data_IF_215668115169
#
_entry.id   IF_215668115169
#
_cell.length_a   1.000
_cell.length_b   1.000
_cell.length_c   1.000
_cell.angle_alpha   90.00
_cell.angle_beta   90.00
_cell.angle_gamma   90.00
#
_symmetry.space_group_name_H-M   'P 1'
#
loop_
_entity.id
_entity.type
_entity.pdbx_description
1 polymer ?
#
# COMPACT_ATOMS: atom_id res chain seq x y z
N UNK A 1 6.24 21.53 -19.99
CA UNK A 1 5.05 20.47 -19.16
C UNK A 1 5.44 20.03 -17.52
N UNK A 2 4.74 20.94 -16.38
CA UNK A 2 5.02 20.92 -15.47
C UNK A 2 4.55 19.15 -14.81
N UNK A 3 4.92 18.87 -13.64
CA UNK A 3 4.14 18.16 -13.20
C UNK A 3 2.57 18.17 -12.63
N UNK A 4 2.05 17.06 -12.51
CA UNK A 4 0.22 17.39 -13.15
C UNK A 4 0.03 17.82 -11.76
N UNK A 5 -0.79 18.57 -11.34
CA UNK A 5 -1.42 18.90 -10.31
C UNK A 5 -1.74 17.57 -9.50
N UNK A 6 -1.97 17.25 -8.17
CA UNK A 6 -1.98 18.59 -7.21
C UNK A 6 -0.20 18.37 -6.70
N UNK A 7 0.74 18.30 -7.39
CA UNK A 7 2.55 17.98 -6.57
C UNK A 7 2.53 19.13 -5.99
N UNK A 8 2.13 20.36 -5.75
CA UNK A 8 2.35 21.66 -5.79
C UNK A 8 1.77 21.96 -4.00
N UNK A 9 1.09 20.64 -3.58
CA UNK A 9 0.91 20.36 -2.19
C UNK A 9 1.37 19.07 -1.54
N UNK A 10 1.32 18.90 -0.19
CA UNK A 10 2.20 17.96 0.31
C UNK A 10 0.80 17.09 0.53
N UNK A 11 1.10 15.55 0.52
CA UNK A 11 0.40 14.93 0.55
C UNK A 11 0.67 13.04 -0.20
N UNK A 12 -0.27 12.46 -0.48
CA UNK A 12 0.13 11.37 -1.27
C UNK A 12 -1.32 11.47 -1.85
N UNK A 13 -0.63 10.91 -3.60
CA UNK A 13 -1.23 10.84 -4.16
C UNK A 13 -0.88 9.61 -5.74
N UNK A 14 -2.21 9.32 -5.65
CA UNK A 14 -1.90 8.05 -6.78
C UNK A 14 -1.98 8.33 -8.67
N UNK A 15 -0.86 8.79 -9.07
CA UNK A 15 -1.07 8.93 -10.44
C UNK A 15 -0.47 7.55 -11.76
N UNK A 16 -1.08 7.45 -12.07
CA UNK A 16 -0.55 6.29 -13.37
C UNK A 16 -0.15 4.67 -12.81
N UNK A 17 -0.62 4.20 -11.61
CA UNK A 17 -0.37 3.34 -10.89
C UNK A 17 1.29 3.62 -10.27
N UNK A 18 1.64 5.08 -9.65
CA UNK A 18 2.19 5.13 -9.08
C UNK A 18 1.93 5.95 -7.61
N UNK A 19 2.68 6.16 -6.61
CA UNK A 19 2.31 6.57 -5.14
C UNK A 19 3.34 7.56 -5.14
N UNK A 20 2.73 9.07 -5.67
CA UNK A 20 3.58 9.80 -5.46
C UNK A 20 3.16 10.50 -3.59
N UNK A 21 4.82 10.87 -3.32
CA UNK A 21 4.25 11.02 -1.80
C UNK A 21 4.86 12.20 -1.25
N UNK A 22 4.97 13.59 -1.03
CA UNK A 22 5.07 14.96 -1.02
C UNK A 22 5.40 15.06 0.23
N UNK A 23 6.32 15.66 0.99
CA UNK A 23 6.15 16.57 2.50
C UNK A 23 6.54 15.37 3.65
N UNK A 24 7.50 16.01 4.32
CA UNK A 24 7.71 15.46 5.46
C UNK A 24 7.00 14.35 6.16
N UNK A 25 5.56 14.93 6.71
CA UNK A 25 4.55 14.05 7.15
C UNK A 25 4.59 13.17 6.56
N UNK A 26 4.22 13.12 5.25
CA UNK A 26 3.85 12.18 4.53
C UNK A 26 4.93 10.94 4.48
N UNK A 27 6.09 11.37 4.00
CA UNK A 27 7.24 10.73 3.72
C UNK A 27 7.16 9.34 5.10
N UNK A 28 7.24 10.45 5.83
CA UNK A 28 7.71 9.61 7.19
C UNK A 28 6.36 8.52 7.54
N UNK A 29 4.92 8.89 7.07
CA UNK A 29 4.21 7.61 7.35
C UNK A 29 3.55 6.70 6.18
N UNK A 30 4.50 6.60 5.03
CA UNK A 30 4.45 5.77 4.27
C UNK A 30 5.95 5.03 4.50
N UNK A 31 6.67 5.55 4.42
CA UNK A 31 8.08 5.06 5.18
C UNK A 31 7.73 4.09 6.18
N UNK A 32 7.13 4.67 7.20
CA UNK A 32 6.96 3.93 7.94
C UNK A 32 5.85 2.49 7.92
N UNK A 33 4.95 2.61 7.45
CA UNK A 33 4.29 1.48 6.61
C UNK A 33 5.06 0.76 5.96
N UNK A 34 6.13 1.11 5.13
CA UNK A 34 7.03 0.17 5.09
C UNK A 34 7.89 -0.80 5.48
N UNK A 35 8.09 -0.06 6.79
CA UNK A 35 9.55 -0.56 7.58
C UNK A 35 9.25 -1.39 8.68
N UNK A 36 8.58 -2.59 7.93
CA UNK A 36 8.77 -4.08 8.41
C UNK A 36 8.66 -4.85 7.68
N UNK A 37 9.29 -6.03 7.93
CA UNK A 37 9.43 -7.23 7.07
C UNK A 37 8.27 -7.72 6.66
N UNK A 38 7.43 -7.95 7.85
CA UNK A 38 6.36 -8.81 7.60
C UNK A 38 5.20 -8.11 6.30
N UNK A 39 5.53 -6.75 6.67
CA UNK A 39 4.83 -6.16 5.44
C UNK A 39 5.18 -5.83 4.00
N UNK A 40 6.73 -6.12 4.26
CA UNK A 40 7.33 -6.51 2.81
C UNK A 40 7.02 -7.46 2.36
N UNK A 41 7.12 -8.61 3.05
CA UNK A 41 7.05 -10.03 2.35
C UNK A 41 5.61 -10.17 1.64
N UNK A 42 4.58 -9.25 2.60
CA UNK A 42 2.93 -9.05 1.99
C UNK A 42 2.95 -8.59 0.71
N UNK A 43 3.67 -7.75 0.41
CA UNK A 43 3.76 -6.75 -0.61
C UNK A 43 4.23 -7.93 -1.52
N UNK A 44 5.35 -8.14 -1.47
CA UNK A 44 5.61 -9.21 -2.48
C UNK A 44 5.01 -10.36 -2.75
N UNK A 45 4.26 -11.47 -1.87
CA UNK A 45 3.29 -11.88 -2.44
C UNK A 45 2.21 -11.79 -3.80
N UNK A 46 1.47 -10.55 -2.71
CA UNK A 46 0.45 -10.01 -3.58
C UNK A 46 0.84 -9.41 -4.85
N UNK A 47 1.87 -8.71 -5.09
CA UNK A 47 2.64 -8.23 -6.52
C UNK A 47 2.57 -9.38 -7.18
N UNK A 48 2.75 -10.46 -7.17
CA UNK A 48 2.36 -11.47 -8.44
C UNK A 48 0.91 -11.72 -8.32
N UNK A 49 0.34 -11.75 -7.30
CA UNK A 49 -1.58 -12.18 -7.56
C UNK A 49 -2.28 -11.59 -6.14
N UNK A 50 -3.22 -11.20 -6.35
CA UNK A 50 -4.04 -11.01 -5.16
C UNK A 50 -4.31 -12.19 -4.30
N UNK A 51 -4.35 -12.09 -2.67
CA UNK A 51 -4.46 -13.37 -2.03
C UNK A 51 -5.40 -12.51 -0.81
N UNK A 52 -5.99 -13.29 -0.04
CA UNK A 52 -7.44 -13.99 1.27
C UNK A 52 -6.30 -13.57 2.13
N UNK A 53 -6.95 -13.25 3.48
CA UNK A 53 -6.18 -13.16 4.60
C UNK A 53 -5.20 -14.74 4.87
N UNK A 54 -6.17 -15.89 4.67
CA UNK A 54 -5.92 -17.06 4.89
C UNK A 54 -4.66 -17.60 4.05
N UNK A 55 -4.65 -17.23 2.99
CA UNK A 55 -3.45 -17.68 2.27
C UNK A 55 -2.41 -16.87 3.25
N UNK A 56 -2.44 -15.47 3.01
CA UNK A 56 -1.28 -14.48 3.47
C UNK A 56 -0.73 -15.15 4.90
N UNK A 57 -1.63 -15.85 6.00
CA UNK A 57 -1.23 -15.74 7.09
C UNK A 57 -0.40 -17.48 6.72
N UNK A 58 -1.12 -18.28 5.98
CA UNK A 58 -0.32 -19.39 5.91
C UNK A 58 0.87 -19.10 5.31
N UNK A 59 1.34 -18.16 4.65
CA UNK A 59 2.90 -18.05 3.86
C UNK A 59 3.34 -17.52 4.68
N UNK A 60 2.95 -16.37 5.26
CA UNK A 60 3.90 -15.51 6.14
C UNK A 60 4.02 -16.38 7.63
N UNK A 61 3.04 -16.96 7.97
CA UNK A 61 3.17 -17.58 9.04
C UNK A 61 3.40 -16.95 10.23
N UNK A 62 1.94 -15.88 10.27
CA UNK A 62 1.32 -15.30 11.04
C UNK A 62 -0.32 -15.82 11.75
N UNK A 63 -0.87 -15.27 12.84
CA UNK A 63 -1.87 -15.36 12.45
C UNK A 63 -2.91 -14.61 11.69
N UNK A 64 -4.12 -14.78 11.25
CA UNK A 64 -4.97 -13.89 10.43
C UNK A 64 -5.26 -12.57 11.48
N UNK A 65 -5.31 -12.44 12.59
CA UNK A 65 -5.32 -11.17 13.17
C UNK A 65 -4.08 -10.51 12.79
N UNK A 66 -3.04 -11.20 13.08
CA UNK A 66 -1.65 -10.21 12.71
C UNK A 66 -1.57 -9.80 11.04
N UNK A 67 -1.89 -10.69 10.67
CA UNK A 67 -1.66 -9.77 9.04
C UNK A 67 -3.04 -8.82 8.61
N UNK A 68 -4.12 -9.45 9.40
CA UNK A 68 -4.98 -8.36 9.01
C UNK A 68 -4.92 -6.70 9.56
N UNK A 69 -3.94 -6.82 10.30
CA UNK A 69 -3.28 -5.66 11.50
C UNK A 69 -2.44 -5.39 10.24
N UNK A 70 -1.47 -5.83 9.65
CA UNK A 70 -0.31 -5.30 8.98
C UNK A 70 -1.24 -4.85 7.97
N UNK A 71 -1.91 -5.38 6.97
CA UNK A 71 -2.83 -4.99 5.82
C UNK A 71 -3.61 -3.63 6.17
N UNK A 72 -4.05 -3.59 7.54
CA UNK A 72 -4.56 -2.28 7.83
C UNK A 72 -3.62 -0.88 7.55
N UNK A 73 -2.74 -0.71 8.01
CA UNK A 73 -1.52 -0.37 8.28
C UNK A 73 -1.18 -0.26 6.48
N UNK A 74 -0.96 -1.08 5.78
CA UNK A 74 -0.97 -0.68 4.29
C UNK A 74 -2.00 0.30 3.61
N UNK A 75 -2.99 -0.73 4.13
CA UNK A 75 -4.29 0.28 3.35
C UNK A 75 -4.67 1.59 3.81
N UNK A 76 -3.98 2.05 4.84
CA UNK A 76 -3.99 3.47 5.59
C UNK A 76 -3.32 4.64 4.42
N UNK A 77 -2.10 3.90 3.97
CA UNK A 77 -1.75 4.59 2.64
C UNK A 77 -1.70 4.47 1.90
N UNK A 78 -2.58 3.69 1.04
CA UNK A 78 -2.82 3.01 -0.10
C UNK A 78 -2.10 2.46 -0.76
N UNK A 79 -1.19 1.95 -0.59
CA UNK A 79 -0.44 1.04 -1.00
C UNK A 79 -1.42 -0.02 -1.35
N UNK A 80 -2.01 -0.83 -0.81
CA UNK A 80 -2.70 -1.69 -0.85
C UNK A 80 -4.71 -1.30 -0.48
N UNK A 81 -5.52 -2.05 -1.56
CA UNK A 81 -6.66 -2.12 -1.54
C UNK A 81 -7.54 -3.50 -1.03
N UNK A 82 -8.79 -3.35 -0.63
CA UNK A 82 -9.20 -4.98 -0.51
C UNK A 82 -10.41 -4.57 -1.46
N UNK A 83 -10.80 -6.03 -1.95
CA UNK A 83 -12.01 -6.49 -2.57
C UNK A 83 -12.82 -7.82 -1.78
N UNK A 84 -13.60 -7.73 -1.63
CA UNK A 84 -14.76 -8.40 -0.19
C UNK A 84 -15.55 -9.55 -1.57
N UNK A 85 -15.34 -11.05 -1.89
CA UNK A 85 -15.42 -11.85 -3.01
C UNK A 85 -16.19 -12.35 -1.94
N UNK A 86 -17.23 -13.22 -3.19
CA UNK A 86 -18.10 -14.22 -2.63
C UNK A 86 -17.26 -15.67 -1.96
N UNK A 87 -17.04 -16.47 -1.31
CA UNK A 87 -16.23 -17.67 -1.00
C UNK A 87 -17.39 -18.42 -0.84
N UNK A 88 -16.89 -19.74 0.05
CA UNK A 88 -17.54 -20.68 0.17
C UNK A 88 -18.21 -20.79 1.65
N UNK A 89 -17.79 -19.46 2.56
CA UNK A 89 -18.22 -19.80 3.82
C UNK A 89 -18.46 -18.37 3.96
N UNK A 90 -19.37 -17.48 2.87
CA UNK A 90 -19.49 -15.78 3.24
C UNK A 90 -18.47 -15.08 1.90
N UNK A 91 -18.09 -13.91 2.93
CA UNK A 91 -17.36 -13.38 2.15
C UNK A 91 -15.78 -13.32 2.27
N UNK A 92 -15.19 -13.31 1.48
CA UNK A 92 -13.35 -13.03 1.57
C UNK A 92 -13.37 -11.91 1.61
N UNK A 93 -12.30 -11.15 2.29
CA UNK A 93 -11.73 -10.10 1.91
C UNK A 93 -10.30 -10.63 0.93
N UNK A 94 -10.01 -9.82 -0.38
CA UNK A 94 -8.99 -10.43 -0.99
C UNK A 94 -7.92 -9.12 -1.34
N UNK A 95 -6.84 -8.74 -0.86
CA UNK A 95 -5.93 -8.33 -0.88
C UNK A 95 -5.08 -8.15 -2.18
N UNK A 96 -4.70 -6.74 -2.62
CA UNK A 96 -3.77 -6.61 -3.72
C UNK A 96 -3.33 -5.57 -3.64
N UNK A 97 -2.22 -5.05 -4.66
CA UNK A 97 -1.53 -3.86 -4.92
C UNK A 97 -2.53 -3.24 -5.08
N UNK A 98 -2.25 -1.34 -4.89
CA UNK A 98 -3.28 -0.37 -5.26
C UNK A 98 -2.17 0.31 -6.15
N UNK A 99 -0.79 0.25 -5.96
CA UNK A 99 0.40 1.02 -7.03
C UNK A 99 1.56 -0.63 -6.85
N UNK A 100 1.87 0.04 -8.05
CA UNK A 100 3.31 -0.79 -8.16
C UNK A 100 4.54 -0.53 -8.41
N UNK A 101 4.51 1.19 -7.64
CA UNK A 101 5.57 1.86 -7.38
C UNK A 101 5.04 2.90 -6.36
N UNK A 102 6.64 3.09 -5.59
CA UNK A 102 6.21 4.43 -4.43
C UNK A 102 7.40 5.32 -4.71
N UNK A 103 6.68 6.59 -5.23
CA UNK A 103 7.75 7.81 -5.48
C UNK A 103 7.73 8.53 -4.54
N UNK A 104 9.11 8.92 -3.28
CA UNK A 104 9.55 9.69 -2.36
C UNK A 104 9.76 11.03 -2.89
N UNK A 105 9.14 12.35 -2.86
CA UNK A 105 10.04 13.89 -3.47
C UNK A 105 10.41 14.20 -1.96
N UNK A 106 11.65 13.15 -1.89
CA UNK A 106 12.80 14.53 -1.09
C UNK A 106 13.06 15.58 -1.17
N UNK A 107 12.81 16.20 -2.09
CA UNK A 107 12.76 17.77 -2.26
C UNK A 107 11.18 18.12 -2.61
N UNK A 108 11.13 19.25 -2.36
CA UNK A 108 9.57 19.96 -2.74
C UNK A 108 9.96 19.82 -4.43
N UNK A 109 8.77 19.31 -4.98
CA UNK A 109 8.67 20.03 -6.51
C UNK A 109 8.72 21.18 -6.98
N UNK A 110 9.51 21.13 -8.08
CA UNK A 110 9.44 22.48 -8.36
C UNK A 110 8.37 23.26 -9.02
N UNK A 111 8.73 24.76 -8.04
CA UNK A 111 7.22 25.41 -8.74
C UNK A 111 8.24 26.43 -9.60
N UNK A 112 7.25 27.08 -10.77
CA UNK A 112 8.10 28.23 -11.79
C UNK A 112 6.52 29.18 -11.33
#
# INVERSE_FOLDING_TARGET
>A
MGLNPPFDKEGIYIVDGKLHVIGPRYIAMVANALANETRARILRYIAKKPADLDELSHIVGQSKANISSQIRKLENVNIVKAKYVPGTRGIRKVVELNVNQIIFHIADPEKK
#
